data_IF_338225223970
#
_entry.id   IF_338225223970
#
_cell.length_a   1.000
_cell.length_b   1.000
_cell.length_c   1.000
_cell.angle_alpha   90.00
_cell.angle_beta   90.00
_cell.angle_gamma   90.00
#
_symmetry.space_group_name_H-M   'P 1'
#
loop_
_entity.id
_entity.type
_entity.pdbx_description
1 polymer ?
#
# COMPACT_ATOMS: atom_id res chain seq x y z
N UNK A 1 6.19 27.47 3.81
CA UNK A 1 5.93 26.73 3.95
C UNK A 1 5.16 25.47 3.66
N UNK A 2 4.64 24.70 3.05
CA UNK A 2 3.44 23.47 3.22
C UNK A 2 4.55 22.35 3.56
N UNK A 3 3.07 22.09 4.60
CA UNK A 3 4.00 20.78 5.38
C UNK A 3 4.30 19.49 4.21
N UNK A 4 5.48 18.97 4.22
CA UNK A 4 5.86 17.92 3.08
C UNK A 4 4.42 17.06 3.58
N UNK A 5 3.59 16.73 2.14
CA UNK A 5 2.65 15.84 1.64
C UNK A 5 3.08 14.61 2.49
N UNK A 6 2.18 13.67 3.29
CA UNK A 6 2.36 12.67 4.11
C UNK A 6 2.89 11.35 2.94
N UNK A 7 3.31 10.46 3.19
CA UNK A 7 4.00 9.20 2.59
C UNK A 7 2.50 8.18 2.45
N UNK A 8 1.63 8.28 3.42
CA UNK A 8 0.30 7.45 3.02
C UNK A 8 -0.69 8.06 4.01
N UNK A 9 -1.51 7.86 3.51
CA UNK A 9 -2.80 8.66 4.34
C UNK A 9 -4.42 8.27 4.26
N UNK A 10 -4.90 7.45 5.10
CA UNK A 10 -6.34 6.76 5.11
C UNK A 10 -7.27 7.89 5.66
N UNK A 11 -8.53 8.34 4.45
CA UNK A 11 -9.23 9.32 4.63
C UNK A 11 -10.77 8.29 3.99
N UNK A 12 -11.78 8.68 5.13
CA UNK A 12 -13.08 7.96 5.21
C UNK A 12 -14.14 9.07 5.39
N UNK A 13 -15.09 8.96 4.49
CA UNK A 13 -16.16 10.33 4.77
C UNK A 13 -15.12 11.89 4.22
N UNK A 14 -14.59 11.71 3.31
CA UNK A 14 -13.82 13.32 3.17
C UNK A 14 -13.02 13.37 4.04
N UNK A 15 -13.05 12.89 5.67
CA UNK A 15 -11.78 13.28 6.48
C UNK A 15 -10.60 12.23 6.95
N UNK A 16 -9.37 12.75 6.73
CA UNK A 16 -8.38 11.88 7.12
C UNK A 16 -8.47 11.26 8.45
N UNK A 17 -8.26 9.99 8.69
CA UNK A 17 -8.23 9.64 9.90
C UNK A 17 -6.72 8.59 10.10
N UNK A 18 -6.02 8.30 9.29
CA UNK A 18 -4.88 7.90 9.58
C UNK A 18 -4.08 8.67 8.54
N UNK A 19 -2.33 8.95 8.78
CA UNK A 19 -1.55 9.17 8.08
C UNK A 19 0.15 8.86 8.55
N UNK A 20 0.68 8.95 7.58
CA UNK A 20 2.01 8.10 8.59
C UNK A 20 3.06 8.38 6.88
N UNK A 21 4.34 9.31 7.83
CA UNK A 21 5.49 9.70 6.72
C UNK A 21 6.23 8.62 6.77
N UNK A 22 6.10 7.36 7.07
CA UNK A 22 7.20 6.10 6.97
C UNK A 22 7.91 5.88 5.67
N UNK A 23 8.80 5.60 5.72
CA UNK A 23 9.21 5.26 4.16
C UNK A 23 9.07 3.41 4.44
N UNK A 24 9.15 2.83 2.74
CA UNK A 24 8.94 1.33 2.53
C UNK A 24 7.81 1.24 2.62
N UNK A 25 7.47 0.19 2.81
CA UNK A 25 6.38 -0.71 3.72
C UNK A 25 6.11 -0.53 5.12
N UNK A 26 6.41 0.33 5.75
CA UNK A 26 6.13 0.55 7.06
C UNK A 26 4.54 1.50 7.34
N UNK A 27 4.65 2.26 6.67
CA UNK A 27 3.39 2.82 6.54
C UNK A 27 2.24 2.02 6.41
N UNK A 28 2.38 0.86 5.90
CA UNK A 28 1.39 -0.09 5.43
C UNK A 28 1.08 -0.61 6.75
N UNK A 29 2.14 -1.52 7.18
CA UNK A 29 2.32 -2.16 8.63
C UNK A 29 2.44 -1.30 9.80
N UNK A 30 1.94 -0.12 9.79
CA UNK A 30 1.15 1.23 10.79
C UNK A 30 0.02 1.29 10.82
N UNK A 31 -0.60 1.17 9.30
CA UNK A 31 -2.17 1.26 8.80
C UNK A 31 -2.30 -0.36 9.41
N UNK A 32 -1.95 -1.04 9.18
CA UNK A 32 -2.71 -2.52 9.94
C UNK A 32 -2.59 -2.60 11.37
N UNK A 33 -1.91 -2.16 11.70
CA UNK A 33 -1.94 -2.13 13.34
C UNK A 33 -3.30 -1.18 13.88
N UNK A 34 -3.21 0.05 12.98
CA UNK A 34 -4.47 1.13 13.27
C UNK A 34 -5.69 0.46 12.87
N UNK A 35 -5.80 -0.41 11.83
CA UNK A 35 -7.30 -0.96 11.24
C UNK A 35 -7.57 -2.14 12.35
N UNK A 36 -6.38 -3.20 12.92
CA UNK A 36 -7.30 -4.16 13.75
C UNK A 36 -7.69 -3.38 14.86
N UNK A 37 -7.19 -2.27 15.65
CA UNK A 37 -7.86 -1.40 16.51
C UNK A 37 -8.77 -0.87 16.00
N UNK A 38 -9.19 -0.47 15.31
CA UNK A 38 -10.60 0.33 15.15
C UNK A 38 -11.38 -0.26 13.92
N UNK A 39 -12.93 0.32 14.78
CA UNK A 39 -13.62 -0.26 13.48
C UNK A 39 -14.07 0.47 12.33
N UNK A 40 -13.36 0.47 11.41
CA UNK A 40 -13.13 1.29 10.35
C UNK A 40 -13.68 0.41 9.24
N UNK A 41 -14.51 0.92 8.35
CA UNK A 41 -14.85 0.29 7.11
C UNK A 41 -14.24 0.57 6.01
N UNK A 42 -12.54 -0.02 5.98
CA UNK A 42 -11.55 0.00 5.12
C UNK A 42 -11.69 -0.21 3.35
N UNK A 43 -13.02 -1.05 3.33
CA UNK A 43 -13.54 -0.91 1.82
C UNK A 43 -14.05 0.57 1.32
N UNK A 44 -14.86 1.59 2.42
CA UNK A 44 -15.30 2.35 1.97
C UNK A 44 -14.06 3.69 1.96
N UNK A 45 -13.05 3.58 2.21
CA UNK A 45 -12.36 4.67 2.56
C UNK A 45 -11.68 4.61 1.26
N UNK A 46 -10.34 5.74 1.14
CA UNK A 46 -9.67 6.39 0.17
C UNK A 46 -8.29 5.91 0.89
N UNK A 47 -7.43 5.24 0.08
CA UNK A 47 -6.18 5.14 0.43
C UNK A 47 -5.42 6.04 -0.58
N UNK A 48 -4.40 6.55 0.23
CA UNK A 48 -3.53 7.25 -1.22
C UNK A 48 -1.80 6.70 -0.24
N UNK A 49 -1.28 6.80 -1.18
CA UNK A 49 -0.20 6.32 -1.12
C UNK A 49 0.87 6.85 -2.35
N UNK A 50 1.84 7.60 -1.83
CA UNK A 50 3.16 8.19 -2.43
C UNK A 50 3.62 7.37 -3.72
N UNK A 51 4.02 6.43 -3.72
CA UNK A 51 4.33 5.41 -4.02
C UNK A 51 3.92 4.04 -4.54
N UNK A 52 3.40 2.96 -5.05
CA UNK A 52 2.73 1.80 -5.25
C UNK A 52 3.58 0.81 -6.03
N UNK A 53 4.63 -0.16 -5.30
CA UNK A 53 4.92 -1.58 -5.97
C UNK A 53 3.97 -2.72 -5.79
N UNK A 54 4.26 -4.09 -6.73
CA UNK A 54 4.05 -4.94 -6.17
C UNK A 54 3.19 -5.36 -4.73
N UNK A 55 4.12 -5.17 -3.79
CA UNK A 55 4.40 -5.32 -2.71
C UNK A 55 3.22 -4.96 -1.97
N UNK A 56 3.34 -3.15 -2.22
CA UNK A 56 2.66 -2.41 -1.74
C UNK A 56 1.05 -2.81 -2.10
N UNK A 57 0.68 -3.31 -3.52
CA UNK A 57 -0.73 -3.25 -3.55
C UNK A 57 -1.75 -4.71 -3.14
N UNK A 58 0.01 -5.82 -2.79
CA UNK A 58 -0.44 -7.29 -1.99
C UNK A 58 -1.11 -6.55 -0.58
N UNK A 59 -0.41 -6.21 0.27
CA UNK A 59 -0.81 -5.50 1.22
C UNK A 59 -1.87 -4.72 1.47
N UNK A 60 -2.36 -3.58 0.58
CA UNK A 60 -3.13 -2.88 0.20
C UNK A 60 -4.75 -3.61 0.35
N UNK A 61 -4.22 -5.02 -0.50
CA UNK A 61 -5.41 -5.70 -0.86
C UNK A 61 -6.02 -6.62 0.56
N UNK A 62 -4.71 -7.00 0.94
CA UNK A 62 -5.02 -7.43 2.45
C UNK A 62 -5.74 -7.00 3.83
N UNK A 63 -5.24 -5.37 3.30
CA UNK A 63 -6.07 -4.45 4.50
C UNK A 63 -7.52 -4.59 3.86
N UNK A 64 -7.99 -5.06 2.94
CA UNK A 64 -9.18 -4.64 2.44
C UNK A 64 -9.82 -3.17 2.12
N UNK A 65 -8.90 -2.48 1.74
CA UNK A 65 -8.51 -1.26 0.51
C UNK A 65 -9.42 -1.36 -0.45
N UNK A 66 -10.08 -1.28 -0.89
CA UNK A 66 -11.01 -0.99 -2.51
C UNK A 66 -10.70 0.43 -3.29
N UNK A 67 -10.55 1.11 -2.77
CA UNK A 67 -10.60 2.07 -3.48
C UNK A 67 -8.51 2.94 -3.13
N UNK A 68 -7.80 3.29 -3.95
CA UNK A 68 -6.98 3.98 -4.32
C UNK A 68 -6.27 4.87 -4.57
N UNK A 69 -5.40 5.76 -4.18
CA UNK A 69 -4.71 7.14 -4.83
C UNK A 69 -3.16 7.07 -4.76
N UNK A 70 -2.55 7.48 -5.70
CA UNK A 70 -0.85 7.25 -5.75
C UNK A 70 -0.39 8.36 -6.96
N UNK A 71 0.95 8.71 -6.04
CA UNK A 71 1.35 9.90 -7.38
C UNK A 71 1.74 9.30 -8.32
N UNK A 72 2.64 7.50 -8.19
CA UNK A 72 3.11 6.83 -8.60
C UNK A 72 3.24 5.70 -8.99
N UNK A 73 2.55 4.75 -9.38
CA UNK A 73 2.31 3.31 -9.61
C UNK A 73 3.01 2.49 -10.72
N UNK A 74 3.44 1.49 -9.92
CA UNK A 74 4.32 0.84 -10.61
C UNK A 74 3.96 -0.26 -11.85
N UNK A 75 4.39 -0.64 -13.00
CA UNK A 75 3.26 -1.47 -13.66
C UNK A 75 2.77 -2.61 -12.91
N UNK A 76 3.98 -3.37 -12.31
CA UNK A 76 3.79 -4.39 -11.55
C UNK A 76 2.94 -4.63 -10.49
N UNK A 77 2.42 -3.35 -10.03
CA UNK A 77 1.24 -2.99 -9.14
C UNK A 77 -0.39 -3.15 -9.73
N UNK A 78 -0.41 -2.71 -10.99
CA UNK A 78 -1.88 -2.65 -11.57
C UNK A 78 -2.53 -3.95 -11.74
N UNK A 79 -1.76 -5.16 -12.12
CA UNK A 79 -2.49 -6.48 -12.61
C UNK A 79 -3.03 -6.98 -10.93
N UNK A 80 -2.14 -6.78 -9.48
CA UNK A 80 -2.56 -6.79 -8.12
C UNK A 80 -4.17 -6.02 -8.35
N UNK A 81 -3.78 -4.64 -8.48
CA UNK A 81 -5.25 -4.10 -7.92
C UNK A 81 -6.41 -4.48 -8.78
N UNK A 82 -6.10 -4.88 -10.00
CA UNK A 82 -6.98 -5.22 -11.12
C UNK A 82 -7.60 -6.14 -10.70
N UNK A 83 -6.87 -7.61 -10.40
CA UNK A 83 -7.39 -9.06 -9.98
C UNK A 83 -8.23 -8.78 -8.72
N UNK A 84 -8.25 -7.79 -7.79
CA UNK A 84 -9.03 -7.68 -6.46
C UNK A 84 -9.86 -6.60 -6.75
N UNK A 85 -10.36 -6.27 -7.21
CA UNK A 85 -11.45 -5.17 -7.82
C UNK A 85 -10.71 -3.68 -6.80
N UNK A 86 -9.49 -3.46 -6.90
CA UNK A 86 -9.40 -2.37 -6.42
C UNK A 86 -9.50 -1.37 -7.40
N UNK A 87 -10.18 0.34 -7.00
CA UNK A 87 -10.52 1.11 -7.68
C UNK A 87 -9.33 2.00 -7.52
N UNK A 88 -8.86 2.44 -9.01
CA UNK A 88 -7.27 3.15 -8.17
C UNK A 88 -7.02 4.41 -9.32
N UNK A 89 -6.45 5.32 -8.65
CA UNK A 89 -6.05 6.72 -9.66
C UNK A 89 -4.79 7.19 -9.33
N UNK A 90 -4.09 7.10 -10.59
CA UNK A 90 -2.53 7.41 -10.34
C UNK A 90 -2.25 8.37 -11.39
N UNK A 91 -1.37 9.59 -10.72
CA UNK A 91 -0.33 10.60 -11.38
C UNK A 91 0.18 9.91 -12.79
N UNK A 92 1.42 9.32 -12.01
CA UNK A 92 2.64 8.93 -13.59
C UNK A 92 2.26 7.11 -13.33
N UNK A 93 2.96 7.09 -14.06
CA UNK A 93 3.04 5.28 -14.38
C UNK A 93 4.37 4.76 -14.35
N UNK A 94 5.41 4.04 -13.64
CA UNK A 94 6.79 3.43 -13.69
C UNK A 94 6.75 1.83 -14.17
N UNK A 95 7.62 1.51 -15.26
CA UNK A 95 8.29 0.04 -15.69
C UNK A 95 8.02 -0.80 -14.17
N UNK A 96 9.30 -0.28 -13.57
CA UNK A 96 9.91 -1.00 -12.25
C UNK A 96 10.44 0.27 -11.15
N UNK A 97 10.18 -0.56 -10.19
CA UNK A 97 10.62 0.37 -9.17
C UNK A 97 12.37 -0.74 -8.89
N UNK A 98 13.19 -0.07 -8.94
CA UNK A 98 14.39 -0.16 -8.34
C UNK A 98 14.84 -0.43 -6.71
N UNK A 99 13.23 -1.77 -6.60
CA UNK A 99 13.60 -2.12 -5.10
C UNK A 99 13.39 -3.29 -4.94
N UNK A 100 14.60 -4.51 -3.96
CA UNK A 100 15.01 -5.46 -3.95
C UNK A 100 13.80 -6.73 -3.88
N UNK A 101 12.82 -5.92 -3.30
CA UNK A 101 11.42 -6.12 -2.35
C UNK A 101 10.29 -6.81 -3.84
N UNK A 102 10.68 -5.80 -4.84
CA UNK A 102 9.70 -6.09 -5.65
C UNK A 102 10.01 -7.46 -6.55
N UNK A 103 11.22 -7.36 -6.41
CA UNK A 103 11.65 -8.83 -7.73
C UNK A 103 11.50 -10.08 -6.49
N UNK A 104 11.98 -10.28 -5.48
CA UNK A 104 11.32 -11.23 -3.89
C UNK A 104 9.80 -11.30 -4.31
N UNK A 105 9.16 -10.43 -5.26
CA UNK A 105 7.56 -10.83 -4.74
C UNK A 105 6.54 -10.74 -6.15
N UNK A 106 7.94 -11.05 -7.22
CA UNK A 106 7.38 -11.00 -8.58
C UNK A 106 6.55 -11.95 -8.79
N UNK A 107 6.57 -13.14 -8.31
CA UNK A 107 5.79 -14.80 -8.61
C UNK A 107 4.83 -14.62 -7.62
N UNK A 108 4.97 -13.56 -6.77
CA UNK A 108 3.73 -13.98 -5.39
C UNK A 108 2.37 -13.08 -5.81
N UNK A 109 1.33 -13.73 -5.81
CA UNK A 109 0.27 -13.12 -5.98
C UNK A 109 -0.92 -13.35 -5.04
N UNK A 110 -0.39 -14.40 -3.79
CA UNK A 110 -1.77 -14.71 -3.08
C UNK A 110 -0.93 -13.52 -1.54
N UNK A 111 -1.90 -12.30 -1.27
CA UNK A 111 -1.70 -11.40 -0.32
C UNK A 111 -1.08 -11.75 1.16
N UNK A 112 -1.76 -12.81 1.61
CA UNK A 112 -1.51 -13.56 2.69
C UNK A 112 -0.13 -14.14 2.50
N UNK A 113 0.22 -14.61 1.46
CA UNK A 113 1.88 -15.39 1.63
C UNK A 113 2.99 -13.93 0.89
N UNK A 114 2.29 -12.51 0.51
CA UNK A 114 3.10 -11.79 0.75
C UNK A 114 3.27 -10.92 1.47
N UNK A 115 2.37 -10.88 2.87
CA UNK A 115 2.47 -10.29 4.11
C UNK A 115 3.67 -11.16 4.81
N UNK A 116 3.47 -12.26 4.89
CA UNK A 116 4.22 -12.91 5.56
C UNK A 116 5.94 -13.06 5.27
N UNK A 117 6.17 -12.87 3.88
CA UNK A 117 7.62 -12.80 3.13
C UNK A 117 8.07 -11.22 3.60
N UNK A 118 7.13 -10.17 3.63
CA UNK A 118 7.29 -8.96 4.20
C UNK A 118 8.06 -8.97 5.16
N UNK A 119 7.08 -9.66 6.49
CA UNK A 119 7.49 -9.49 7.93
C UNK A 119 8.81 -10.10 7.58
N UNK A 120 9.01 -11.52 7.34
CA UNK A 120 10.42 -11.93 7.35
C UNK A 120 11.80 -11.17 7.06
N UNK A 121 11.18 -10.23 5.92
CA UNK A 121 12.33 -9.88 5.63
C UNK A 121 12.59 -8.44 6.17
N UNK A 122 11.85 -7.74 6.54
CA UNK A 122 11.79 -6.98 8.34
C UNK A 122 12.72 -7.32 9.23
N UNK A 123 12.89 -8.52 9.74
CA UNK A 123 13.08 -8.96 10.78
C UNK A 123 15.01 -9.86 10.29
N UNK A 124 14.88 -10.11 8.94
CA UNK A 124 16.19 -10.00 8.18
C UNK A 124 16.98 -8.86 7.89
N UNK A 125 16.45 -7.78 8.35
CA UNK A 125 17.22 -6.48 8.33
C UNK A 125 18.02 -6.01 9.74
N UNK A 126 17.16 -6.31 11.04
CA UNK A 126 17.37 -6.26 12.25
C UNK A 126 18.79 -6.41 12.74
#
# INVERSE_FOLDING_TARGET
>A
MEPPKPSLVLSCAGRQIFSSNGTWLFPLLELERFLLDSAVAAPECWLYDKLVGKAAALLLVRLGIRKLETDLLSDRAAPVLQAHRVSYRFRARIERLDCRTEELLADIDDPEQAHRLILARIDALR
#
